data_IF_002501124179
#
_entry.id   IF_002501124179
#
_cell.length_a   1.000
_cell.length_b   1.000
_cell.length_c   1.000
_cell.angle_alpha   90.00
_cell.angle_beta   90.00
_cell.angle_gamma   90.00
#
_symmetry.space_group_name_H-M   'P 1'
#
loop_
_entity.id
_entity.type
_entity.pdbx_description
1 polymer ?
#
# COMPACT_ATOMS: atom_id res chain seq x y z
N UNK A 1 15.25 -28.87 -11.11
CA UNK A 1 14.71 -27.99 -10.96
C UNK A 1 15.04 -26.45 -10.50
N UNK A 2 15.47 -26.25 -11.98
CA UNK A 2 16.35 -24.87 -11.52
C UNK A 2 15.56 -23.76 -11.71
N UNK A 3 15.49 -23.05 -10.35
CA UNK A 3 14.68 -21.66 -10.13
C UNK A 3 16.13 -20.46 -10.34
N UNK A 4 15.82 -20.20 -11.66
CA UNK A 4 16.54 -18.98 -12.04
C UNK A 4 16.13 -18.06 -11.37
N UNK A 5 17.10 -17.73 -10.30
CA UNK A 5 16.51 -16.34 -9.84
C UNK A 5 17.28 -15.06 -10.61
N UNK A 6 15.94 -14.38 -11.24
CA UNK A 6 16.74 -13.40 -11.86
C UNK A 6 17.13 -12.43 -10.93
N UNK A 7 17.88 -11.71 -10.93
CA UNK A 7 18.29 -10.52 -10.01
C UNK A 7 16.73 -9.57 -10.08
N UNK A 8 16.63 -9.39 -9.04
CA UNK A 8 15.59 -7.93 -8.93
C UNK A 8 16.10 -6.72 -9.18
N UNK A 9 16.19 -6.30 -10.10
CA UNK A 9 16.54 -4.88 -10.51
C UNK A 9 15.49 -3.78 -9.49
N UNK A 10 16.22 -2.84 -9.02
CA UNK A 10 16.17 -1.85 -8.20
C UNK A 10 15.17 -1.42 -9.49
N UNK A 11 13.72 -0.77 -8.87
CA UNK A 11 13.12 -0.24 -10.00
C UNK A 11 13.89 1.04 -10.42
N UNK A 12 13.75 2.02 -11.10
CA UNK A 12 14.19 3.24 -11.96
C UNK A 12 13.93 4.35 -10.99
N UNK A 13 14.82 5.04 -10.58
CA UNK A 13 14.35 6.51 -9.73
C UNK A 13 13.31 7.18 -9.74
N UNK A 14 12.62 7.27 -10.53
CA UNK A 14 11.47 7.77 -11.11
C UNK A 14 10.16 7.42 -10.99
N UNK A 15 9.41 8.49 -10.04
CA UNK A 15 8.24 8.32 -9.31
C UNK A 15 7.28 9.47 -9.94
N UNK A 16 5.86 8.86 -10.68
CA UNK A 16 5.55 10.01 -11.64
C UNK A 16 3.66 9.66 -10.76
N UNK A 17 3.25 10.75 -10.52
CA UNK A 17 0.95 10.56 -10.63
C UNK A 17 1.24 11.21 -11.95
N UNK A 18 0.23 9.43 -12.57
CA UNK A 18 -0.34 9.16 -13.76
C UNK A 18 -1.87 9.16 -13.45
N UNK A 19 -2.70 9.93 -13.98
CA UNK A 19 -4.28 10.28 -13.12
C UNK A 19 -4.52 9.80 -11.90
N UNK A 20 -4.87 8.65 -11.06
CA UNK A 20 -5.25 8.43 -9.97
C UNK A 20 -4.47 7.06 -9.80
N UNK A 21 -3.23 7.05 -10.02
CA UNK A 21 -2.12 6.28 -9.96
C UNK A 21 -0.46 6.76 -9.91
N UNK A 22 -0.08 5.84 -8.60
CA UNK A 22 1.46 6.02 -8.50
C UNK A 22 2.43 5.35 -9.65
N UNK A 23 3.11 5.85 -10.23
CA UNK A 23 3.95 4.93 -11.36
C UNK A 23 5.12 4.59 -11.24
N UNK A 24 5.70 3.71 -11.30
CA UNK A 24 7.18 3.27 -11.29
C UNK A 24 8.37 3.09 -11.78
N UNK A 25 9.01 3.46 -12.61
CA UNK A 25 10.43 3.19 -13.51
C UNK A 25 9.77 3.32 -14.66
N UNK A 26 9.38 4.48 -15.35
CA UNK A 26 8.41 4.63 -16.47
C UNK A 26 7.46 3.58 -17.27
N UNK A 27 6.62 3.19 -15.87
CA UNK A 27 5.40 2.21 -16.55
C UNK A 27 5.92 0.69 -16.14
N UNK A 28 7.30 0.64 -15.33
CA UNK A 28 7.20 -0.68 -15.32
C UNK A 28 6.24 -1.27 -13.62
N UNK A 29 5.99 -0.37 -12.73
CA UNK A 29 4.81 -0.66 -11.76
C UNK A 29 4.09 0.66 -11.58
N UNK A 30 2.76 0.04 -11.17
CA UNK A 30 1.79 0.78 -10.95
C UNK A 30 0.89 0.42 -9.43
N UNK A 31 0.74 1.65 -8.77
CA UNK A 31 -0.15 1.48 -7.57
C UNK A 31 -1.33 1.95 -7.74
N UNK A 32 -2.60 1.96 -7.30
CA UNK A 32 -3.88 3.01 -7.50
C UNK A 32 -4.62 2.45 -6.13
N UNK A 33 -5.40 3.04 -5.47
CA UNK A 33 -6.04 2.98 -4.30
C UNK A 33 -7.67 2.56 -4.54
N UNK A 34 -7.92 1.56 -4.88
CA UNK A 34 -9.83 1.53 -5.00
C UNK A 34 -10.69 1.21 -4.02
N UNK A 35 -11.26 2.34 -3.69
CA UNK A 35 -12.54 2.26 -3.21
C UNK A 35 -13.40 1.26 -2.80
N UNK A 36 -14.13 0.59 -1.51
CA UNK A 36 -15.08 -0.55 -1.58
C UNK A 36 -15.64 -0.71 -0.38
N UNK A 37 -16.88 -1.40 -0.09
CA UNK A 37 -17.06 -1.45 0.96
C UNK A 37 -16.38 -1.30 2.46
N UNK A 38 -16.92 -0.95 3.26
CA UNK A 38 -16.26 -1.17 4.69
C UNK A 38 -17.24 -2.67 5.18
N UNK A 39 -16.26 -3.94 5.49
CA UNK A 39 -16.87 -5.25 6.06
C UNK A 39 -16.98 -5.16 7.46
N UNK A 40 -17.59 -5.80 8.10
CA UNK A 40 -16.84 -6.41 9.53
C UNK A 40 -15.88 -6.72 9.86
N UNK A 41 -15.52 -6.12 11.52
CA UNK A 41 -14.08 -6.79 11.48
C UNK A 41 -13.98 -8.20 12.15
N UNK A 42 -15.01 -8.65 11.98
CA UNK A 42 -15.30 -10.57 12.33
C UNK A 42 -15.71 -11.25 11.36
N UNK A 43 -15.52 -12.85 11.09
CA UNK A 43 -16.20 -13.19 9.92
C UNK A 43 -15.44 -13.16 8.75
N UNK A 44 -15.33 -14.14 8.02
CA UNK A 44 -15.10 -14.64 6.17
C UNK A 44 -15.88 -13.57 5.03
N UNK A 45 -15.45 -12.65 4.71
CA UNK A 45 -15.94 -11.89 3.56
C UNK A 45 -15.63 -12.01 1.93
N UNK A 46 -16.44 -12.00 1.27
CA UNK A 46 -15.62 -11.93 -0.25
C UNK A 46 -15.06 -11.11 -0.42
N UNK A 47 -14.01 -11.27 -1.36
CA UNK A 47 -13.00 -9.73 -2.13
C UNK A 47 -13.96 -9.14 -2.22
N UNK A 48 -13.15 -7.91 -1.23
CA UNK A 48 -13.56 -6.49 -1.61
C UNK A 48 -14.15 -5.86 -3.11
N UNK A 49 -15.65 -5.72 -3.62
CA UNK A 49 -15.36 -5.18 -4.76
C UNK A 49 -14.60 -3.62 -5.33
N UNK A 50 -14.39 -3.82 -6.31
CA UNK A 50 -13.49 -2.15 -6.51
C UNK A 50 -15.02 -1.34 -7.02
N UNK A 51 -15.21 0.01 -5.94
CA UNK A 51 -16.07 1.40 -6.18
C UNK A 51 -15.47 2.58 -7.13
N UNK A 52 -14.45 2.46 -7.59
CA UNK A 52 -13.51 2.97 -7.97
C UNK A 52 -12.26 3.74 -7.93
N UNK A 53 -11.61 4.35 -8.50
CA UNK A 53 -9.87 4.99 -7.60
C UNK A 53 -10.36 6.49 -7.07
N UNK A 54 -9.36 6.12 -5.97
CA UNK A 54 -9.59 6.99 -5.03
C UNK A 54 -8.83 8.51 -5.50
N UNK A 55 -9.01 9.46 -5.58
CA UNK A 55 -7.78 11.08 -5.95
C UNK A 55 -6.80 10.56 -5.08
N UNK A 56 -5.63 10.55 -6.53
CA UNK A 56 -4.20 10.45 -5.36
C UNK A 56 -3.96 11.96 -5.87
N UNK A 57 -2.86 12.96 -5.62
CA UNK A 57 -2.93 14.29 -5.28
C UNK A 57 -1.20 14.50 -5.30
N UNK A 58 -0.39 15.12 -5.93
CA UNK A 58 0.31 15.63 -5.31
C UNK A 58 0.36 16.59 -4.07
N UNK A 59 1.28 15.90 -3.08
CA UNK A 59 1.57 17.03 -2.13
C UNK A 59 1.85 18.66 -2.68
N UNK A 60 0.70 19.50 -2.06
CA UNK A 60 1.03 20.79 -1.89
C UNK A 60 2.07 21.01 -0.96
N UNK A 61 2.73 21.64 -1.30
CA UNK A 61 3.92 21.87 -0.41
C UNK A 61 4.22 23.45 -0.02
N UNK A 62 3.08 24.65 -0.55
CA UNK A 62 2.55 25.51 0.01
C UNK A 62 1.54 25.71 0.65
N UNK A 63 0.54 24.50 0.98
CA UNK A 63 0.14 24.74 1.95
C UNK A 63 0.00 23.24 3.02
N UNK A 64 0.78 22.73 3.07
CA UNK A 64 1.20 21.20 3.98
C UNK A 64 1.99 21.64 5.04
N UNK A 65 2.29 20.78 6.50
CA UNK A 65 2.77 21.46 7.33
C UNK A 65 4.33 20.91 6.75
N UNK A 66 5.45 21.75 7.27
CA UNK A 66 7.10 21.52 7.21
C UNK A 66 7.43 19.98 7.54
N UNK A 67 6.66 18.84 8.46
CA UNK A 67 6.82 17.85 8.49
C UNK A 67 6.56 16.92 7.50
N UNK A 68 5.47 17.52 6.83
CA UNK A 68 4.88 16.60 5.32
C UNK A 68 5.88 17.28 4.31
N UNK A 69 6.04 18.22 4.51
CA UNK A 69 6.70 18.88 2.90
C UNK A 69 8.75 18.28 2.80
N UNK A 70 9.16 17.85 4.53
CA UNK A 70 10.03 17.27 4.30
C UNK A 70 10.25 15.86 4.03
N UNK A 71 8.94 15.06 4.27
CA UNK A 71 8.90 13.77 3.85
C UNK A 71 8.67 14.02 2.10
N UNK A 72 7.85 14.70 1.59
CA UNK A 72 7.24 14.39 0.42
C UNK A 72 6.34 13.65 0.23
N UNK A 73 5.99 13.23 -0.91
CA UNK A 73 4.53 12.25 -1.49
C UNK A 73 3.79 12.60 -1.72
N UNK A 74 2.24 11.85 -1.50
CA UNK A 74 1.09 12.24 -2.52
C UNK A 74 0.22 12.37 -1.43
N UNK A 75 -1.06 12.84 -1.11
CA UNK A 75 -2.08 12.72 -0.41
C UNK A 75 -3.64 12.28 -1.38
N UNK A 76 -3.57 12.04 -0.44
CA UNK A 76 -5.57 11.09 -0.85
C UNK A 76 -6.69 11.72 -0.28
N UNK A 77 -7.18 11.93 -0.60
CA UNK A 77 -8.52 12.68 0.14
C UNK A 77 -9.58 12.01 0.70
N UNK A 78 -9.59 11.71 1.93
CA UNK A 78 -10.15 10.49 2.37
C UNK A 78 -11.12 10.64 3.29
N UNK A 79 -12.66 10.31 3.11
CA UNK A 79 -13.56 10.62 4.34
C UNK A 79 -13.35 9.53 5.14
N UNK A 80 -14.04 10.20 7.05
CA UNK A 80 -13.67 9.18 7.90
C UNK A 80 -14.59 7.60 7.37
N UNK A 81 -14.41 6.70 8.15
CA UNK A 81 -14.99 5.43 7.37
C UNK A 81 -14.61 4.99 5.92
N UNK A 82 -14.40 5.66 5.06
CA UNK A 82 -14.06 4.83 4.01
C UNK A 82 -13.02 3.89 3.96
N UNK A 83 -13.42 2.40 3.41
CA UNK A 83 -12.20 1.89 2.89
C UNK A 83 -11.72 1.69 1.84
N UNK A 84 -10.52 1.45 1.62
CA UNK A 84 -9.58 1.20 0.73
C UNK A 84 -9.24 -0.33 0.05
N UNK A 85 -8.74 -0.98 -1.11
CA UNK A 85 -7.69 -2.08 -1.24
C UNK A 85 -6.85 -1.40 -2.37
N UNK A 86 -5.46 -1.98 -2.61
CA UNK A 86 -4.25 -1.41 -3.33
C UNK A 86 -4.47 -2.73 -4.28
N UNK A 87 -4.69 -1.45 -5.34
CA UNK A 87 -4.49 -2.20 -6.82
C UNK A 87 -3.24 -2.11 -7.61
N UNK A 88 -2.47 -3.02 -7.45
CA UNK A 88 -0.78 -3.28 -8.05
C UNK A 88 -1.02 -3.84 -9.46
N UNK A 89 -0.14 -3.15 -10.20
CA UNK A 89 0.10 -3.68 -11.96
C UNK A 89 1.61 -3.64 -11.79
N UNK A 90 2.11 -4.39 -12.84
CA UNK A 90 3.21 -4.85 -13.34
C UNK A 90 3.52 -5.66 -14.89
N UNK A 91 4.54 -4.53 -15.74
CA UNK A 91 4.82 -5.36 -16.66
C UNK A 91 5.85 -6.76 -16.29
N UNK A 92 6.61 -6.12 -15.24
CA UNK A 92 7.70 -7.90 -15.43
C UNK A 92 7.16 -8.74 -13.75
N UNK A 93 8.14 -9.04 -13.83
CA UNK A 93 8.20 -10.30 -12.33
C UNK A 93 8.90 -8.76 -11.40
N UNK A 94 8.29 -8.58 -10.09
CA UNK A 94 8.70 -7.60 -9.42
C UNK A 94 8.33 -7.88 -7.95
N UNK A 95 9.23 -7.44 -7.17
CA UNK A 95 8.97 -7.66 -5.24
C UNK A 95 8.64 -6.18 -4.88
N UNK A 96 7.60 -5.93 -4.46
CA UNK A 96 6.49 -4.76 -3.61
C UNK A 96 6.69 -5.26 -2.61
N UNK A 97 7.21 -3.83 -1.36
CA UNK A 97 7.35 -3.85 0.05
C UNK A 97 6.03 -2.76 -0.08
N UNK A 98 5.04 -3.26 1.06
CA UNK A 98 4.62 -1.99 0.94
C UNK A 98 3.81 -2.25 2.59
N UNK A 99 3.72 -0.46 2.86
CA UNK A 99 3.87 -0.40 4.85
C UNK A 99 2.67 0.48 5.21
N UNK A 100 2.17 0.79 6.32
CA UNK A 100 1.37 1.79 6.46
C UNK A 100 2.13 1.78 8.33
N UNK A 101 1.62 2.98 8.75
CA UNK A 101 2.68 3.54 9.89
C UNK A 101 3.87 3.18 10.23
N UNK A 102 4.57 2.74 8.78
CA UNK A 102 5.81 2.37 8.90
C UNK A 102 6.24 0.59 9.90
N UNK A 103 4.81 0.04 9.33
CA UNK A 103 4.55 -1.24 9.22
C UNK A 103 4.29 -2.09 8.37
N UNK A 104 5.34 -3.23 7.94
CA UNK A 104 5.26 -3.74 6.72
C UNK A 104 3.86 -4.35 6.80
N UNK A 105 3.09 -4.03 5.74
CA UNK A 105 1.84 -4.28 5.31
C UNK A 105 1.52 -6.26 5.43
N UNK A 106 2.51 -6.53 4.84
CA UNK A 106 2.59 -8.03 5.02
C UNK A 106 3.19 -8.83 5.92
N UNK A 107 3.94 -8.42 7.17
CA UNK A 107 4.44 -9.22 7.98
C UNK A 107 3.81 -8.57 9.44
N UNK A 108 3.29 -7.34 9.14
CA UNK A 108 2.47 -6.95 10.50
C UNK A 108 3.56 -6.21 11.73
N UNK A 109 5.35 -6.81 11.10
CA UNK A 109 6.86 -6.18 12.01
C UNK A 109 7.16 -4.79 11.06
N UNK A 110 7.77 -4.00 12.32
CA UNK A 110 8.03 -2.66 11.99
C UNK A 110 9.06 -2.31 10.44
N UNK A 111 8.81 -1.66 9.78
CA UNK A 111 9.67 -1.28 8.26
C UNK A 111 11.17 -1.63 8.19
N UNK A 112 11.50 -2.52 7.36
CA UNK A 112 13.14 -2.64 7.19
C UNK A 112 13.61 -2.00 5.79
N UNK A 113 14.50 -1.28 5.33
CA UNK A 113 15.10 -1.03 4.54
C UNK A 113 15.73 -2.45 3.53
N UNK A 114 14.99 -3.69 3.80
CA UNK A 114 15.60 -4.93 3.37
C UNK A 114 14.33 -5.71 2.58
N UNK A 115 13.73 -6.43 1.70
CA UNK A 115 13.46 -7.44 1.30
C UNK A 115 13.97 -8.82 1.74
N UNK A 116 13.33 -9.43 2.19
CA UNK A 116 12.87 -10.84 2.88
C UNK A 116 12.23 -11.64 2.41
N UNK A 117 13.14 -13.16 2.66
CA UNK A 117 11.91 -13.77 2.14
C UNK A 117 11.43 -15.03 3.04
N UNK A 118 11.91 -14.51 4.51
CA UNK A 118 11.61 -15.92 5.58
C UNK A 118 11.82 -14.66 6.59
N UNK A 119 10.47 -14.57 7.65
CA UNK A 119 9.54 -13.84 6.64
C UNK A 119 9.22 -13.60 5.49
N UNK A 120 8.61 -13.81 4.31
CA UNK A 120 8.43 -12.69 3.34
C UNK A 120 7.56 -11.42 3.72
N UNK A 121 8.15 -10.65 3.44
CA UNK A 121 8.06 -8.98 3.74
C UNK A 121 6.93 -8.13 2.23
N UNK A 122 7.00 -8.78 1.29
CA UNK A 122 6.98 -8.06 -0.06
C UNK A 122 5.45 -8.83 -0.50
N UNK A 123 5.11 -8.09 -1.72
CA UNK A 123 4.31 -8.88 -2.87
C UNK A 123 4.68 -9.18 -3.83
N UNK A 124 4.49 -10.12 -4.47
CA UNK A 124 5.57 -10.42 -6.01
C UNK A 124 4.47 -10.29 -7.16
N UNK A 125 4.42 -9.20 -7.94
CA UNK A 125 3.96 -8.56 -8.82
C UNK A 125 4.46 -9.58 -10.01
N UNK A 126 3.98 -9.84 -11.21
CA UNK A 126 2.26 -9.85 -11.04
C UNK A 126 1.14 -10.56 -10.40
N UNK A 127 1.76 -11.33 -9.90
CA UNK A 127 1.02 -12.76 -9.57
C UNK A 127 0.04 -12.12 -7.85
N UNK A 128 0.42 -11.59 -7.98
CA UNK A 128 -0.25 -10.69 -6.21
C UNK A 128 -1.00 -9.03 -6.65
N UNK A 129 -2.12 -8.75 -7.83
CA UNK A 129 -2.28 -7.50 -8.54
C UNK A 129 -2.66 -6.88 -7.18
N UNK A 130 -3.55 -7.22 -5.79
CA UNK A 130 -3.97 -6.71 -4.91
C UNK A 130 -3.84 -6.88 -3.86
N UNK A 131 -3.84 -5.80 -2.94
CA UNK A 131 -3.86 -6.00 -1.29
C UNK A 131 -5.25 -5.73 -0.37
N UNK A 132 -5.92 -6.43 0.40
CA UNK A 132 -7.36 -6.10 0.30
C UNK A 132 -6.97 -5.80 1.66
N UNK A 133 -6.29 -6.49 2.35
CA UNK A 133 -6.08 -5.86 4.17
C UNK A 133 -4.41 -5.72 4.49
N UNK A 134 -4.16 -5.82 5.91
CA UNK A 134 -2.63 -5.55 6.21
C UNK A 134 -2.82 -6.44 6.98
N UNK A 135 -1.85 -7.31 7.83
CA UNK A 135 -1.51 -7.82 8.88
C UNK A 135 -0.91 -6.60 10.28
N UNK A 136 -2.11 -6.56 10.86
CA UNK A 136 -1.90 -5.78 12.33
C UNK A 136 -0.95 -6.28 13.23
N UNK A 137 -0.67 -5.75 13.80
CA UNK A 137 0.63 -6.10 15.32
C UNK A 137 0.48 -7.33 16.32
N UNK A 138 -0.94 -7.14 16.19
CA UNK A 138 -2.20 -8.58 17.17
C UNK A 138 -2.23 -9.84 15.83
N UNK A 139 -1.80 -10.11 15.55
CA UNK A 139 -2.11 -10.73 14.10
C UNK A 139 -3.28 -11.40 13.52
N UNK A 140 -4.03 -9.90 13.59
CA UNK A 140 -5.07 -9.72 12.67
C UNK A 140 -4.88 -9.62 11.22
N UNK A 141 -5.97 -9.93 10.43
CA UNK A 141 -6.12 -9.22 9.39
C UNK A 141 -7.02 -7.66 9.31
N UNK A 142 -6.28 -6.40 9.17
CA UNK A 142 -7.52 -5.65 8.84
C UNK A 142 -7.36 -5.12 7.41
N UNK A 143 -8.70 -4.48 7.08
CA UNK A 143 -8.73 -3.19 6.14
C UNK A 143 -8.35 -2.38 6.40
N UNK A 144 -7.99 -1.77 5.20
CA UNK A 144 -7.21 0.18 5.16
C UNK A 144 -8.90 0.88 4.92
N UNK A 145 -8.83 1.19 6.01
CA UNK A 145 -10.11 2.15 6.29
C UNK A 145 -9.76 3.34 7.40
N UNK A 146 -9.99 4.77 6.60
CA UNK A 146 -9.90 5.85 7.16
C UNK A 146 -10.38 5.83 8.40
N UNK A 147 -9.72 5.87 9.60
CA UNK A 147 -9.62 5.81 11.14
C UNK A 147 -9.97 7.16 11.43
N UNK A 148 -10.29 7.76 12.83
CA UNK A 148 -10.17 9.09 13.62
C UNK A 148 -8.80 8.90 14.34
N UNK A 149 -7.64 9.72 14.34
CA UNK A 149 -6.65 9.24 15.45
C UNK A 149 -7.56 9.21 16.78
N UNK A 150 -7.08 8.74 17.65
CA UNK A 150 -7.54 8.39 18.90
C UNK A 150 -8.40 6.60 19.13
N UNK A 151 -9.25 6.57 17.90
CA UNK A 151 -9.94 5.06 17.45
C UNK A 151 -9.23 3.87 18.06
N UNK A 152 -7.67 3.88 18.01
CA UNK A 152 -7.32 2.74 17.88
C UNK A 152 -7.25 1.49 16.79
N UNK A 153 -7.53 2.48 15.49
CA UNK A 153 -7.56 1.87 14.42
C UNK A 153 -6.65 2.38 13.41
N UNK A 154 -5.50 2.93 13.89
CA UNK A 154 -4.80 4.04 13.40
C UNK A 154 -3.50 2.46 13.51
N UNK A 155 -2.81 2.62 12.46
CA UNK A 155 -0.82 2.12 12.49
C UNK A 155 -0.28 2.47 13.61
N UNK A 156 -0.42 3.85 13.52
CA UNK A 156 0.44 4.94 14.99
C UNK A 156 -0.16 5.06 15.61
N UNK A 157 -1.03 4.14 16.49
CA UNK A 157 -2.04 4.74 17.80
C UNK A 157 -1.56 2.85 18.31
N UNK A 158 -0.86 1.81 17.72
CA UNK A 158 -0.75 0.39 17.98
C UNK A 158 0.47 0.14 18.64
#
# INVERSE_FOLDING_TARGET
MAVSARPITPAPNEVKLVDDSIVFGDGLASVSLQRTLRVPETGSHALPPGLGDFPIRALDTTAAPASMTARGGAMVPIYQREAMWISLGSSEPIAMQIATGLVCAVTGQPLTDKLSRNPQNYVCLPDQPWLDGFKSGDGRIRQFVAARLGDGATVEEQ
#
